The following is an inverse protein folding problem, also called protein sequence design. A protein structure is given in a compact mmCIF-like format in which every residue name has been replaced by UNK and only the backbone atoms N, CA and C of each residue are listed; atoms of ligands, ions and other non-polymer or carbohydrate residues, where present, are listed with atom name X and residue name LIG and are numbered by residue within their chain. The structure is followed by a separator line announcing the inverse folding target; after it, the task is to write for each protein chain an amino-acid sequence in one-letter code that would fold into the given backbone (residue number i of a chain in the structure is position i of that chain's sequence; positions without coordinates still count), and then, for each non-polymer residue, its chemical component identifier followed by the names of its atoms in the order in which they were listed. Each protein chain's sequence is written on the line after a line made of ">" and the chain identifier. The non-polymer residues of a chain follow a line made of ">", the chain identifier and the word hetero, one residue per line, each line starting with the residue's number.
data_IF_828253705221
#
_entry.id   IF_828253705221
#
_cell.length_a   1.000
_cell.length_b   1.000
_cell.length_c   1.000
_cell.angle_alpha   90.00
_cell.angle_beta   90.00
_cell.angle_gamma   90.00
#
_symmetry.space_group_name_H-M   'P 1'
#
loop_
_entity.id
_entity.type
_entity.pdbx_description
1 polymer ?
#
# COMPACT_ATOMS: atom_id res chain seq x y z
N UNK A 1 -14.20 -13.51 -2.51
CA UNK A 1 -13.92 -12.67 -3.87
C UNK A 1 -14.36 -11.14 -2.85
N UNK A 2 -13.25 -10.19 -3.72
CA UNK A 2 -13.58 -8.67 -3.24
C UNK A 2 -14.33 -8.36 -4.23
N UNK A 3 -15.20 -7.14 -4.37
CA UNK A 3 -15.81 -6.37 -4.93
C UNK A 3 -15.07 -4.72 -5.03
N UNK A 4 -15.26 -3.88 -6.52
CA UNK A 4 -14.87 -3.02 -6.65
C UNK A 4 -15.03 -1.74 -5.36
N UNK A 5 -16.69 -1.99 -4.92
CA UNK A 5 -16.88 -1.36 -3.84
C UNK A 5 -16.85 -1.39 -2.63
N UNK A 6 -16.12 -2.88 -2.37
CA UNK A 6 -15.27 -3.27 -0.75
C UNK A 6 -13.76 -2.38 -1.06
N UNK A 7 -13.19 -2.59 -2.47
CA UNK A 7 -11.64 -1.95 -2.69
C UNK A 7 -11.37 -0.58 -2.06
N UNK A 8 -12.77 -0.35 -2.75
CA UNK A 8 -13.06 1.88 -2.75
C UNK A 8 -13.20 1.66 -1.41
N UNK A 9 -14.10 1.17 -0.29
CA UNK A 9 -14.25 1.57 1.20
C UNK A 9 -12.96 1.14 1.72
N UNK A 10 -12.15 0.08 1.40
CA UNK A 10 -10.91 0.15 2.05
C UNK A 10 -10.53 0.79 2.49
N UNK A 11 -9.97 1.35 0.57
CA UNK A 11 -9.15 2.58 0.90
C UNK A 11 -9.45 3.69 1.71
N UNK A 12 -10.96 4.61 1.12
CA UNK A 12 -11.43 5.19 2.71
C UNK A 12 -11.42 5.12 4.00
N UNK A 13 -11.64 3.92 4.61
CA UNK A 13 -11.35 3.23 5.93
C UNK A 13 -9.44 3.53 5.98
N UNK A 14 -8.81 3.01 5.39
CA UNK A 14 -7.21 2.71 5.87
C UNK A 14 -6.85 4.81 5.90
N UNK A 15 -7.25 5.46 4.45
CA UNK A 15 -7.03 7.00 4.59
C UNK A 15 -7.46 7.76 6.12
N UNK A 16 -9.06 7.44 6.30
CA UNK A 16 -9.48 7.68 7.55
C UNK A 16 -9.07 7.69 8.64
N UNK A 17 -7.91 6.29 8.66
CA UNK A 17 -7.50 6.04 10.07
C UNK A 17 -6.07 6.75 9.95
N UNK A 18 -5.30 6.93 8.90
CA UNK A 18 -4.19 7.55 8.73
C UNK A 18 -4.38 8.95 9.08
N UNK A 19 -5.62 9.27 9.13
CA UNK A 19 -6.28 11.10 9.02
C UNK A 19 -5.95 11.27 11.02
N UNK A 20 -7.41 10.19 11.16
CA UNK A 20 -7.49 10.31 12.42
C UNK A 20 -6.54 10.11 13.69
N UNK A 21 -5.44 9.47 13.07
CA UNK A 21 -4.02 9.49 14.29
C UNK A 21 -2.85 10.74 13.81
N UNK A 22 -3.36 11.58 13.01
CA UNK A 22 -2.50 12.59 12.35
C UNK A 22 -1.13 12.59 11.34
N UNK A 23 -1.02 11.57 11.37
CA UNK A 23 0.01 10.75 10.13
C UNK A 23 -0.16 11.18 8.97
N UNK A 24 1.06 11.67 8.22
CA UNK A 24 1.17 12.11 7.09
C UNK A 24 1.73 10.84 6.13
N UNK A 25 2.01 11.00 4.90
CA UNK A 25 2.87 10.49 4.21
C UNK A 25 4.10 9.84 4.68
N UNK A 26 4.56 8.63 4.71
CA UNK A 26 5.78 8.18 4.68
C UNK A 26 5.74 8.27 6.18
N UNK A 27 4.82 8.79 7.63
CA UNK A 27 4.76 8.30 8.62
C UNK A 27 4.29 7.16 9.23
N UNK A 28 3.69 6.56 8.72
CA UNK A 28 2.98 5.23 9.03
C UNK A 28 3.72 3.69 8.38
N UNK A 29 3.29 3.07 8.81
CA UNK A 29 3.54 1.61 8.40
C UNK A 29 2.35 0.67 7.84
N UNK A 30 2.13 0.01 6.87
CA UNK A 30 1.12 -0.90 6.16
C UNK A 30 1.58 -2.28 6.41
N UNK A 31 0.99 -3.22 7.02
CA UNK A 31 1.16 -4.77 7.06
C UNK A 31 -0.44 -5.24 6.58
N UNK A 32 -0.47 -5.72 5.40
CA UNK A 32 -1.56 -6.21 4.75
C UNK A 32 -1.85 -8.10 5.06
N UNK A 33 -2.14 -8.38 6.17
CA UNK A 33 -2.43 -9.71 6.10
C UNK A 33 -3.96 -10.56 4.82
N UNK A 34 -2.72 -11.61 4.05
CA UNK A 34 -3.72 -12.03 3.27
C UNK A 34 -3.99 -13.50 3.44
N UNK A 35 -3.70 -13.93 4.32
CA UNK A 35 -3.90 -15.10 4.73
C UNK A 35 -4.70 -15.78 4.46
N UNK A 36 -6.61 -15.04 4.19
CA UNK A 36 -7.33 -15.53 4.14
C UNK A 36 -7.82 -15.02 2.65
N UNK A 37 -7.15 -14.02 2.01
CA UNK A 37 -6.91 -13.96 0.74
C UNK A 37 -7.91 -15.12 -0.19
N UNK A 38 -8.54 -15.21 -1.31
CA UNK A 38 -8.48 -15.57 -2.37
C UNK A 38 -8.31 -15.04 -3.44
N UNK A 39 -8.04 -15.78 -4.45
CA UNK A 39 -7.86 -15.26 -6.36
C UNK A 39 -8.85 -14.29 -6.47
N UNK A 40 -8.25 -13.14 -6.75
CA UNK A 40 -9.12 -12.22 -7.45
C UNK A 40 -9.50 -11.93 -8.57
N UNK A 41 -10.52 -11.00 -9.33
CA UNK A 41 -10.62 -11.04 -10.45
C UNK A 41 -9.39 -9.59 -11.04
N UNK A 42 -9.18 -10.01 -12.93
CA UNK A 42 -8.29 -8.75 -13.11
C UNK A 42 -8.53 -7.35 -12.69
N UNK A 43 -9.92 -7.12 -12.59
CA UNK A 43 -10.70 -5.57 -12.25
C UNK A 43 -9.91 -5.26 -11.17
N UNK A 44 -9.95 -6.50 -9.98
CA UNK A 44 -9.62 -5.85 -8.75
C UNK A 44 -8.51 -5.42 -8.21
N UNK A 45 -7.80 -7.05 -9.11
CA UNK A 45 -6.27 -6.39 -8.93
C UNK A 45 -5.78 -4.83 -10.01
N UNK A 46 -6.40 -4.35 -10.58
CA UNK A 46 -6.05 -3.05 -11.30
C UNK A 46 -6.49 -2.44 -9.93
N UNK A 47 -7.85 -2.26 -9.56
CA UNK A 47 -8.29 -1.46 -8.44
C UNK A 47 -7.18 -1.69 -7.54
N UNK A 48 -7.12 -2.54 -6.73
CA UNK A 48 -5.95 -2.58 -5.79
C UNK A 48 -4.53 -2.03 -6.34
N UNK A 49 -4.17 -2.16 -7.10
CA UNK A 49 -2.66 -1.46 -8.09
C UNK A 49 -2.99 0.09 -7.96
N UNK A 50 -4.18 0.85 -8.50
CA UNK A 50 -4.35 2.09 -8.50
C UNK A 50 -4.29 2.30 -7.11
N UNK A 51 -5.20 1.91 -6.20
CA UNK A 51 -4.93 2.39 -4.59
C UNK A 51 -3.59 2.71 -4.15
N UNK A 52 -2.64 1.64 -4.20
CA UNK A 52 -1.37 1.54 -3.94
C UNK A 52 -0.83 2.82 -4.49
N UNK A 53 -0.89 2.90 -5.49
CA UNK A 53 -0.30 3.51 -6.63
C UNK A 53 -0.35 4.85 -6.37
N UNK A 54 -1.94 5.39 -6.35
CA UNK A 54 -2.72 6.87 -5.80
C UNK A 54 -3.24 7.23 -4.68
N UNK A 55 -2.88 6.64 -3.66
CA UNK A 55 -3.08 6.76 -1.92
C UNK A 55 -2.81 8.11 -1.75
N UNK A 56 -3.83 8.85 -1.06
CA UNK A 56 -3.79 10.13 -0.56
C UNK A 56 -2.59 10.05 0.25
N UNK A 57 -2.62 9.79 1.47
CA UNK A 57 -1.60 9.54 2.21
C UNK A 57 -1.13 8.01 2.01
N UNK A 58 0.36 8.01 2.04
CA UNK A 58 1.31 7.01 1.31
C UNK A 58 2.19 6.49 2.90
N UNK A 59 2.03 4.98 2.52
CA UNK A 59 2.76 4.33 3.91
C UNK A 59 4.19 4.57 3.42
N UNK A 60 5.08 4.15 4.46
CA UNK A 60 6.56 4.52 4.68
C UNK A 60 7.40 3.00 3.94
N UNK A 61 6.52 1.77 4.38
CA UNK A 61 6.67 0.28 4.32
C UNK A 61 5.19 -0.09 3.86
N UNK A 62 5.21 -1.16 3.13
CA UNK A 62 4.49 -2.44 3.07
C UNK A 62 4.91 -3.65 2.93
N UNK A 63 4.10 -4.01 3.98
CA UNK A 63 4.74 -5.64 3.82
C UNK A 63 2.85 -6.60 3.83
N UNK A 64 3.30 -7.26 3.01
CA UNK A 64 2.50 -8.20 2.41
C UNK A 64 2.65 -9.77 3.22
N UNK A 65 2.15 -10.33 4.27
CA UNK A 65 1.92 -11.61 4.92
C UNK A 65 0.69 -12.60 4.19
N UNK A 66 1.28 -13.33 3.49
CA UNK A 66 0.44 -14.45 2.97
C UNK A 66 0.99 -15.78 3.43
N UNK A 67 -0.37 -16.58 3.33
CA UNK A 67 -0.09 -17.80 3.75
C UNK A 67 -0.44 -18.98 2.51
N UNK A 68 -0.96 -18.78 1.29
CA UNK A 68 -1.38 -19.41 0.16
C UNK A 68 -0.78 -18.81 -1.00
N UNK A 69 0.00 -19.81 -1.80
CA UNK A 69 0.56 -19.67 -3.51
C UNK A 69 -0.53 -19.17 -4.27
N UNK A 70 -1.62 -18.83 -4.10
CA UNK A 70 -2.33 -19.32 -4.99
C UNK A 70 -2.78 -17.31 -5.45
N UNK A 71 -2.67 -16.60 -4.35
CA UNK A 71 -2.39 -15.16 -5.09
C UNK A 71 -0.97 -14.52 -5.20
N UNK A 72 -0.11 -15.37 -5.67
CA UNK A 72 1.20 -14.68 -5.50
C UNK A 72 1.33 -14.17 -6.82
N UNK A 73 1.13 -13.79 -7.66
CA UNK A 73 1.54 -13.22 -9.20
C UNK A 73 0.94 -12.18 -8.60
N UNK A 74 -0.93 -12.08 -8.30
CA UNK A 74 -1.49 -10.81 -8.45
C UNK A 74 -0.81 -9.96 -7.46
N UNK A 75 -0.58 -10.09 -5.87
CA UNK A 75 0.00 -9.51 -4.85
C UNK A 75 1.32 -9.12 -5.40
N UNK A 76 2.58 -9.73 -6.58
CA UNK A 76 3.57 -9.39 -6.78
C UNK A 76 3.25 -7.96 -8.13
N UNK A 77 2.37 -8.33 -8.72
CA UNK A 77 1.73 -7.24 -9.96
C UNK A 77 1.22 -6.14 -8.86
N UNK A 78 0.69 -6.22 -8.11
CA UNK A 78 0.01 -5.06 -7.22
C UNK A 78 1.07 -4.00 -6.63
N UNK A 79 2.27 -4.83 -5.67
CA UNK A 79 3.17 -3.94 -5.38
C UNK A 79 4.31 -3.86 -5.75
N UNK A 80 4.44 -4.19 -7.46
CA UNK A 80 5.67 -3.63 -8.02
C UNK A 80 5.43 -2.65 -8.46
N UNK A 81 4.49 -1.73 -8.21
CA UNK A 81 4.28 -0.30 -8.63
C UNK A 81 4.76 0.66 -7.11
N UNK A 82 5.98 -0.15 -6.43
CA UNK A 82 6.38 0.43 -5.10
C UNK A 82 7.56 -0.31 -4.80
N UNK A 83 8.45 1.05 -4.61
CA UNK A 83 9.77 0.13 -4.32
C UNK A 83 10.14 -0.15 -2.66
N UNK A 84 9.22 0.05 -2.53
CA UNK A 84 9.06 0.37 -0.94
C UNK A 84 7.98 -1.13 0.26
N UNK A 85 8.08 -1.91 -0.77
CA UNK A 85 6.61 -2.97 -0.31
C UNK A 85 7.80 -4.37 -0.65
N UNK A 86 6.86 -5.34 0.43
CA UNK A 86 7.86 -6.28 0.58
C UNK A 86 6.69 -7.70 0.78
N UNK A 87 7.01 -8.93 0.69
CA UNK A 87 5.80 -9.86 0.52
C UNK A 87 6.47 -10.81 1.29
N UNK A 88 5.97 -11.24 2.40
CA UNK A 88 6.13 -12.34 3.65
C UNK A 88 5.22 -13.85 3.78
N UNK A 89 6.17 -14.83 3.59
CA UNK A 89 4.39 -16.35 4.06
C UNK A 89 4.81 -15.96 5.27
N UNK A 90 4.97 -15.57 6.12
CA UNK A 90 4.23 -15.16 8.10
C UNK A 90 4.55 -14.10 8.37
N UNK A 91 3.56 -13.51 9.05
CA UNK A 91 3.24 -12.48 9.72
C UNK A 91 4.54 -11.79 10.25
N UNK A 92 5.41 -13.06 11.26
CA UNK A 92 6.30 -12.29 12.05
C UNK A 92 7.43 -11.64 11.38
N UNK A 93 7.85 -12.74 10.29
CA UNK A 93 8.72 -11.77 9.27
C UNK A 93 8.75 -10.64 8.67
N UNK A 94 7.50 -10.16 8.23
CA UNK A 94 6.55 -8.94 7.79
C UNK A 94 6.72 -7.75 9.09
N UNK A 95 6.38 -8.24 9.97
CA UNK A 95 6.98 -7.14 10.95
C UNK A 95 8.13 -7.16 11.33
N UNK A 96 8.61 -7.65 11.42
CA UNK A 96 10.37 -7.74 11.71
C UNK A 96 11.03 -7.14 10.48
N UNK A 97 10.66 -6.89 9.24
CA UNK A 97 10.94 -6.18 8.29
C UNK A 97 10.61 -4.78 8.17
N UNK A 98 8.97 -4.31 8.61
CA UNK A 98 8.62 -3.30 9.14
C UNK A 98 8.87 -2.39 10.02
N UNK A 99 9.24 -3.30 11.19
CA UNK A 99 10.57 -2.52 12.42
C UNK A 99 11.48 -2.52 12.43
N UNK A 100 12.29 -2.75 11.73
CA UNK A 100 13.73 -3.02 11.39
C UNK A 100 14.17 -1.21 11.32
N UNK A 101 14.83 -1.07 12.13
CA UNK A 101 16.21 0.01 12.25
C UNK A 101 16.50 0.28 10.81
N UNK A 102 16.93 1.75 10.42
CA UNK A 102 17.67 1.98 9.70
C UNK A 102 17.64 1.74 7.87
N UNK A 103 16.65 1.17 7.51
CA UNK A 103 15.96 1.12 6.04
C UNK A 103 15.49 2.05 5.86
N UNK A 104 15.52 2.88 4.99
CA UNK A 104 15.52 4.45 4.40
C UNK A 104 14.37 4.88 4.68
N UNK A 105 14.10 6.16 5.15
CA UNK A 105 13.19 6.45 4.87
C UNK A 105 12.16 7.48 3.51
N UNK A 106 11.24 6.64 3.09
CA UNK A 106 10.48 6.97 2.07
C UNK A 106 11.02 8.39 2.19
N UNK A 107 11.46 8.62 0.16
CA UNK A 107 11.62 10.35 -0.05
C UNK A 107 10.27 10.49 0.13
N UNK A 108 9.99 11.80 0.94
CA UNK A 108 8.89 12.66 1.48
C UNK A 108 8.61 12.92 -0.11
N UNK A 109 6.85 12.54 -1.10
CA UNK A 109 6.50 13.06 -1.89
C UNK A 109 6.67 14.85 -1.78
N UNK A 110 7.83 15.81 -2.52
CA UNK A 110 7.56 16.92 -2.31
C UNK A 110 6.56 17.57 -2.66
N UNK A 111 5.71 18.35 -2.12
CA UNK A 111 4.66 18.97 -2.82
C UNK A 111 5.02 19.45 -3.87
N UNK A 112 3.80 18.66 -5.10
CA UNK A 112 4.03 19.77 -6.71
C UNK A 112 3.98 21.00 -6.14
N UNK A 113 4.99 21.82 -6.31
CA UNK A 113 5.32 23.32 -6.62
C UNK A 113 4.03 23.69 -7.66
N UNK A 114 3.51 24.42 -7.05
CA UNK A 114 2.28 25.33 -7.87
C UNK A 114 3.09 25.76 -8.64
N UNK A 115 2.96 25.16 -9.80
CA UNK A 115 3.43 25.97 -11.12
C UNK A 115 2.75 27.00 -11.27
N UNK A 116 3.48 28.18 -11.62
CA UNK A 116 2.47 29.29 -11.20
C UNK A 116 2.53 29.59 -12.70
N UNK A 117 1.11 30.21 -13.53
CA UNK A 117 1.30 30.54 -14.83
C UNK A 117 2.16 31.28 -15.36
N UNK A 118 2.75 31.06 -16.13
CA UNK A 118 3.72 32.10 -17.19
C UNK A 118 2.85 33.10 -17.86
N UNK A 119 2.32 34.45 -17.53
CA UNK A 119 1.98 35.08 -18.34
C UNK A 119 3.30 35.77 -19.36
N UNK A 120 2.76 35.56 -20.48
CA UNK A 120 3.43 36.37 -21.85
C UNK A 120 3.19 35.70 -22.99
#
# INVERSE_FOLDING_TARGET
>A
MLTLEEVAEFSRQEQAAVEAMGLRSGEFLLLVDTSEAVIQTQEVVAALTDLVAHSKHKAARIAVARYNSLSRMQTRRILAVRDNAMVFDQIADAEAWLFADGLPPVRRAQPAAFARPRES
#
